data_IF_949405844793
#
_entry.id   IF_949405844793
#
_cell.length_a   1.000
_cell.length_b   1.000
_cell.length_c   1.000
_cell.angle_alpha   90.00
_cell.angle_beta   90.00
_cell.angle_gamma   90.00
#
_symmetry.space_group_name_H-M   'P 1'
#
loop_
_entity.id
_entity.type
_entity.pdbx_description
1 polymer ?
#
# COMPACT_ATOMS: atom_id res chain seq x y z
N UNK A 1 4.97 7.27 22.09
CA UNK A 1 3.95 8.40 22.21
C UNK A 1 3.10 7.76 23.68
N UNK A 2 2.60 8.18 24.14
CA UNK A 2 1.40 7.88 24.97
C UNK A 2 0.13 8.31 24.22
N UNK A 3 -1.10 7.37 24.62
CA UNK A 3 -2.60 7.33 24.02
C UNK A 3 -3.80 6.99 25.27
N UNK A 4 -4.83 8.34 25.08
CA UNK A 4 -5.80 7.91 26.37
C UNK A 4 -6.90 7.28 25.74
N UNK A 5 -7.24 6.35 26.20
CA UNK A 5 -8.25 5.40 26.13
C UNK A 5 -9.84 6.09 25.78
N UNK A 6 -10.36 6.21 25.22
CA UNK A 6 -12.29 6.14 25.41
C UNK A 6 -12.86 4.98 25.64
N UNK A 7 -13.96 5.60 26.52
CA UNK A 7 -14.85 4.86 27.07
C UNK A 7 -15.58 3.48 26.20
N UNK A 8 -15.75 2.19 26.02
CA UNK A 8 -15.58 1.04 24.36
C UNK A 8 -14.62 1.23 23.76
N UNK A 9 -13.36 1.62 23.69
CA UNK A 9 -12.06 1.10 23.15
C UNK A 9 -11.46 -0.51 23.15
N UNK A 10 -11.21 -0.42 22.65
CA UNK A 10 -10.25 -2.19 22.75
C UNK A 10 -8.90 -2.04 22.09
N UNK A 11 -7.87 -2.82 22.45
CA UNK A 11 -6.84 -3.29 21.98
C UNK A 11 -6.71 -2.96 20.70
N UNK A 12 -7.64 -4.17 20.00
CA UNK A 12 -7.65 -3.93 18.03
C UNK A 12 -8.08 -2.30 17.89
N UNK A 13 -8.99 -2.04 18.14
CA UNK A 13 -9.24 -0.51 17.99
C UNK A 13 -8.45 0.49 18.07
N UNK A 14 -7.76 0.41 18.65
CA UNK A 14 -6.65 1.52 19.20
C UNK A 14 -5.24 0.99 18.52
N UNK A 15 -4.90 -0.37 18.38
CA UNK A 15 -3.86 -0.64 17.12
C UNK A 15 -4.08 -0.33 15.74
N UNK A 16 -5.23 -0.33 15.56
CA UNK A 16 -5.75 0.18 13.90
C UNK A 16 -5.58 1.30 13.83
N UNK A 17 -6.47 2.19 15.05
CA UNK A 17 -5.92 3.86 15.04
C UNK A 17 -4.28 4.43 14.97
N UNK A 18 -3.94 3.47 15.74
CA UNK A 18 -2.13 4.18 16.24
C UNK A 18 -1.95 3.68 14.94
N UNK A 19 -1.79 2.58 14.22
CA UNK A 19 -0.49 1.76 13.62
C UNK A 19 -1.33 1.20 12.28
N UNK A 20 -2.61 1.33 12.27
CA UNK A 20 -3.27 1.29 10.84
C UNK A 20 -3.87 -0.26 11.10
N UNK A 21 -2.85 -1.04 11.65
CA UNK A 21 -3.66 -2.53 11.85
C UNK A 21 -4.21 -3.32 13.11
N UNK A 22 -4.76 -4.28 13.47
CA UNK A 22 -5.67 -4.23 14.76
C UNK A 22 -4.42 -5.69 15.21
N UNK A 23 -3.75 -6.48 14.45
CA UNK A 23 -2.69 -7.61 14.39
C UNK A 23 -1.49 -6.92 15.19
N UNK A 24 -0.94 -5.75 15.26
CA UNK A 24 -0.08 -5.06 16.13
C UNK A 24 -0.84 -4.64 17.57
N UNK A 25 -1.60 -5.24 18.00
CA UNK A 25 -2.22 -5.06 19.45
C UNK A 25 -1.14 -5.53 20.55
N UNK A 26 -0.34 -7.15 20.14
CA UNK A 26 -0.14 -7.58 20.58
C UNK A 26 1.44 -7.09 21.35
N UNK A 27 1.74 -5.96 20.39
CA UNK A 27 3.01 -4.97 20.64
C UNK A 27 2.09 -3.88 21.92
N UNK A 28 1.00 -3.56 21.69
CA UNK A 28 0.32 -2.58 22.72
C UNK A 28 0.51 -3.64 24.44
N UNK A 29 0.12 -4.76 24.08
CA UNK A 29 -0.21 -5.51 25.22
C UNK A 29 1.02 -6.07 25.95
N UNK A 30 2.28 -6.07 24.94
CA UNK A 30 3.79 -6.42 25.94
C UNK A 30 4.29 -5.12 26.50
N UNK A 31 4.03 -3.80 25.75
CA UNK A 31 4.03 -2.45 26.60
C UNK A 31 3.60 -1.87 27.62
N UNK A 32 2.00 -2.49 27.93
CA UNK A 32 0.90 -2.30 29.31
C UNK A 32 0.15 -3.30 28.93
N UNK A 33 1.43 -4.43 29.93
CA UNK A 33 0.66 -5.90 30.45
C UNK A 33 0.14 -5.37 32.02
N UNK A 34 -0.21 -4.51 32.40
CA UNK A 34 -0.37 -3.98 33.32
C UNK A 34 -2.09 -4.25 33.40
N UNK A 35 -2.81 -3.85 32.19
CA UNK A 35 -3.95 -3.56 31.21
C UNK A 35 -4.22 -5.25 30.69
N UNK A 36 -3.56 -6.02 30.85
CA UNK A 36 -3.84 -7.19 29.21
C UNK A 36 -5.00 -7.69 29.61
N UNK A 37 -5.97 -7.76 31.47
CA UNK A 37 -7.18 -7.93 31.70
C UNK A 37 -8.31 -7.13 30.90
N UNK A 38 -8.09 -6.60 30.92
CA UNK A 38 -8.26 -4.95 30.25
C UNK A 38 -9.69 -5.01 28.95
N UNK A 39 -10.48 -6.19 28.64
CA UNK A 39 -10.92 -6.32 26.90
C UNK A 39 -11.59 -5.35 26.41
N UNK A 40 -12.48 -4.48 27.03
CA UNK A 40 -13.12 -3.15 26.70
C UNK A 40 -12.46 -1.89 27.81
N UNK A 41 -11.49 -0.94 27.09
CA UNK A 41 -10.83 0.17 28.24
C UNK A 41 -11.94 0.97 28.48
N UNK A 42 -12.33 1.44 29.85
CA UNK A 42 -12.89 2.60 30.07
C UNK A 42 -12.12 3.90 30.20
N UNK A 43 -13.19 4.92 29.71
CA UNK A 43 -12.07 5.88 29.53
C UNK A 43 -11.33 6.73 30.56
N UNK A 44 -10.18 7.53 30.22
CA UNK A 44 -8.82 8.12 30.38
C UNK A 44 -7.63 7.03 31.21
N UNK A 45 -7.89 6.10 30.64
CA UNK A 45 -6.40 4.91 30.54
C UNK A 45 -5.31 5.68 29.85
N UNK A 46 -4.41 5.94 30.63
CA UNK A 46 -2.79 6.00 29.25
C UNK A 46 -2.07 4.90 28.62
N UNK A 47 -1.95 4.58 27.80
CA UNK A 47 -1.40 3.49 27.15
C UNK A 47 -0.38 4.10 26.74
N UNK A 48 0.81 3.17 26.92
CA UNK A 48 2.37 3.42 26.52
C UNK A 48 2.08 2.83 25.18
N UNK A 49 2.92 3.81 23.89
CA UNK A 49 2.36 3.73 22.82
C UNK A 49 3.66 3.58 21.81
N UNK A 50 4.58 2.30 21.56
CA UNK A 50 5.93 2.14 21.23
C UNK A 50 5.86 2.76 19.81
N UNK A 51 6.81 3.67 18.91
CA UNK A 51 6.69 3.98 17.98
C UNK A 51 7.15 2.59 17.12
N UNK A 52 6.62 1.78 16.07
CA UNK A 52 6.88 1.00 15.01
C UNK A 52 6.89 1.24 13.49
N UNK A 53 7.81 1.54 13.16
CA UNK A 53 8.04 1.66 11.79
C UNK A 53 7.88 0.70 10.93
N UNK A 54 6.57 0.37 10.37
CA UNK A 54 5.85 -0.67 10.11
C UNK A 54 4.40 -0.30 9.31
N UNK A 55 4.61 0.28 8.20
CA UNK A 55 3.76 1.29 7.25
C UNK A 55 2.94 -0.07 7.21
N UNK A 56 2.17 -0.71 7.68
CA UNK A 56 0.96 -1.49 6.97
C UNK A 56 0.00 -0.39 6.13
N UNK A 57 0.21 -0.31 5.50
CA UNK A 57 -0.33 0.02 4.27
C UNK A 57 -1.44 -1.13 3.81
N UNK A 58 -2.73 -0.58 4.65
CA UNK A 58 -3.81 -1.47 4.50
C UNK A 58 -4.68 -1.10 2.83
N UNK A 59 -4.22 -0.15 2.13
CA UNK A 59 -4.52 0.04 0.93
C UNK A 59 -4.35 -1.28 -0.23
N UNK A 60 -5.44 -1.61 -0.33
CA UNK A 60 -5.42 -2.77 -1.36
C UNK A 60 -4.87 -2.68 -2.59
N UNK A 61 -4.17 -3.60 -3.06
CA UNK A 61 -3.69 -3.41 -4.41
C UNK A 61 -4.32 -2.47 -5.72
N UNK A 62 -5.28 -2.13 -5.48
CA UNK A 62 -6.31 -1.24 -6.82
C UNK A 62 -6.40 0.08 -6.91
N UNK A 63 -5.71 0.50 -5.03
CA UNK A 63 -6.43 1.71 -5.30
C UNK A 63 -4.87 2.15 -4.39
N UNK A 64 -3.81 1.72 -4.94
CA UNK A 64 -2.39 1.88 -4.70
C UNK A 64 -1.93 3.02 -6.16
N UNK A 65 -2.18 4.11 -6.11
CA UNK A 65 -1.71 4.54 -7.86
C UNK A 65 -0.30 4.49 -7.70
N UNK A 66 -0.55 3.86 -8.94
CA UNK A 66 0.84 3.51 -10.15
C UNK A 66 0.99 5.14 -10.28
N UNK A 67 1.95 5.64 -9.64
CA UNK A 67 2.93 6.47 -10.37
C UNK A 67 3.24 6.14 -11.65
N UNK A 68 2.41 6.54 -12.61
CA UNK A 68 3.09 6.63 -13.89
C UNK A 68 4.05 7.25 -14.02
N UNK A 69 5.41 6.68 -14.12
CA UNK A 69 6.60 7.18 -15.09
C UNK A 69 6.20 7.38 -16.01
N UNK A 70 5.31 7.97 -16.83
CA UNK A 70 5.33 8.43 -18.25
C UNK A 70 6.84 9.15 -18.51
N UNK A 71 7.52 7.73 -18.97
CA UNK A 71 9.00 8.14 -19.52
C UNK A 71 8.88 9.27 -21.06
N UNK A 72 10.10 9.81 -20.50
CA UNK A 72 10.28 11.09 -21.91
C UNK A 72 9.87 10.21 -23.04
N UNK A 73 9.58 10.61 -23.89
CA UNK A 73 8.97 10.48 -25.45
C UNK A 73 10.49 11.53 -25.89
N UNK A 74 11.57 10.75 -25.76
CA UNK A 74 12.80 11.91 -26.92
C UNK A 74 12.24 11.55 -28.02
N UNK A 75 11.95 12.65 -28.72
CA UNK A 75 11.91 13.20 -30.10
C UNK A 75 13.34 12.65 -31.10
N UNK A 76 12.96 11.50 -31.62
CA UNK A 76 14.35 10.88 -32.62
C UNK A 76 13.72 11.30 -34.34
N UNK A 77 13.97 12.48 -34.59
CA UNK A 77 13.76 12.56 -36.14
C UNK A 77 15.05 12.29 -36.49
N UNK A 78 14.83 11.28 -37.45
CA UNK A 78 15.90 10.75 -38.58
C UNK A 78 14.96 11.03 -39.93
N UNK A 79 14.79 12.09 -40.92
CA UNK A 79 14.91 12.23 -42.05
C UNK A 79 15.79 11.40 -43.08
N UNK A 80 15.33 11.11 -44.33
CA UNK A 80 15.85 10.62 -45.57
C UNK A 80 15.80 9.13 -45.31
N UNK A 81 15.22 9.33 -46.59
CA UNK A 81 15.46 8.63 -48.09
C UNK A 81 15.82 6.91 -48.43
N UNK A 82 14.56 6.53 -49.15
CA UNK A 82 15.17 5.21 -49.98
C UNK A 82 14.47 4.51 -50.46
N UNK A 83 13.61 4.17 -51.63
CA UNK A 83 12.91 3.28 -52.00
C UNK A 83 13.85 1.65 -52.40
N UNK A 84 13.16 0.60 -52.14
CA UNK A 84 13.49 -0.94 -52.77
C UNK A 84 11.93 -1.15 -53.16
N UNK A 85 11.48 -1.45 -54.38
CA UNK A 85 11.14 -1.58 -54.94
C UNK A 85 9.80 -3.09 -54.58
N UNK A 86 8.77 -3.00 -55.15
CA UNK A 86 7.51 -3.51 -55.82
C UNK A 86 8.33 -5.02 -56.82
N UNK A 87 8.30 -5.85 -55.97
CA UNK A 87 8.66 -7.63 -56.66
C UNK A 87 7.18 -8.22 -57.15
N UNK A 88 6.54 -8.35 -57.69
CA UNK A 88 5.72 -9.42 -57.85
C UNK A 88 5.81 -10.69 -57.78
N UNK A 89 4.89 -11.33 -57.01
CA UNK A 89 4.34 -13.02 -56.74
C UNK A 89 3.15 -12.67 -57.01
N UNK A 90 2.35 -13.35 -58.12
CA UNK A 90 1.02 -13.51 -58.73
C UNK A 90 0.51 -15.07 -58.47
N UNK A 91 -0.39 -15.40 -58.04
CA UNK A 91 -1.60 -16.48 -58.52
C UNK A 91 -0.62 -17.72 -58.56
N UNK A 92 -0.79 -18.66 -57.67
CA UNK A 92 -0.90 -20.13 -57.36
C UNK A 92 -2.17 -20.46 -57.48
N UNK A 93 -2.49 -20.51 -59.00
CA UNK A 93 -4.19 -21.42 -59.20
C UNK A 93 -3.78 -22.66 -58.67
N UNK A 94 -5.08 -23.25 -57.94
CA UNK A 94 -5.06 -24.86 -57.99
C UNK A 94 -6.00 -24.84 -59.01
N UNK A 95 -5.50 -26.38 -59.20
CA UNK A 95 -6.18 -27.21 -60.78
C UNK A 95 -5.72 -28.62 -60.97
#
# INVERSE_FOLDING_TARGET
MKYVTKKGDTWSKIAYEQYGSEYLMTVLLDYNQQYRDIVVFPHGITLEVPDIEGIIDDTPFWMKEVAEDVDETEEVATDDTGDIEEDVMEGGAYG
#
